data_IF_614535960620
#
_entry.id   IF_614535960620
#
_cell.length_a   1.000
_cell.length_b   1.000
_cell.length_c   1.000
_cell.angle_alpha   90.00
_cell.angle_beta   90.00
_cell.angle_gamma   90.00
#
_symmetry.space_group_name_H-M   'P 1'
#
loop_
_entity.id
_entity.type
_entity.pdbx_description
1 polymer ?
#
# COMPACT_ATOMS: atom_id res chain seq x y z
N UNK A 1 -12.75 15.94 17.44
CA UNK A 1 -12.09 15.42 16.03
C UNK A 1 -13.27 14.57 14.65
N UNK A 2 -14.55 14.92 15.39
CA UNK A 2 -15.28 14.61 14.34
C UNK A 2 -16.28 15.15 13.34
N UNK A 3 -15.82 16.97 13.02
CA UNK A 3 -16.86 17.90 12.69
C UNK A 3 -16.93 17.21 11.45
N UNK A 4 -15.66 16.55 10.47
CA UNK A 4 -15.60 15.99 8.89
C UNK A 4 -16.14 14.83 8.91
N UNK A 5 -16.41 13.90 9.79
CA UNK A 5 -16.90 12.40 9.37
C UNK A 5 -18.36 12.63 8.80
N UNK A 6 -19.32 13.53 9.01
CA UNK A 6 -20.34 13.62 8.65
C UNK A 6 -20.74 14.80 7.81
N UNK A 7 -19.04 15.13 7.04
CA UNK A 7 -19.61 16.19 6.07
C UNK A 7 -19.52 15.89 4.29
N UNK A 8 -20.43 16.15 3.36
CA UNK A 8 -20.42 16.39 2.29
C UNK A 8 -19.29 15.46 1.43
N UNK A 9 -18.22 15.79 1.91
CA UNK A 9 -16.93 15.31 1.14
C UNK A 9 -17.03 13.61 2.13
N UNK A 10 -17.25 13.50 3.31
CA UNK A 10 -16.58 11.50 3.50
C UNK A 10 -18.40 11.23 2.86
N UNK A 11 -19.68 11.73 2.66
CA UNK A 11 -20.43 11.16 1.99
C UNK A 11 -20.28 10.74 0.96
N UNK A 12 -20.16 11.78 0.19
CA UNK A 12 -19.59 11.42 -1.38
C UNK A 12 -18.23 10.37 -1.64
N UNK A 13 -17.44 10.28 -0.70
CA UNK A 13 -16.37 9.07 -0.84
C UNK A 13 -16.89 7.42 -0.70
N UNK A 14 -18.12 7.97 1.01
CA UNK A 14 -18.49 6.19 0.51
C UNK A 14 -19.75 6.13 -0.06
N UNK A 15 -20.44 6.92 -0.48
CA UNK A 15 -21.09 6.15 -1.94
C UNK A 15 -20.49 5.50 -2.96
N UNK A 16 -18.76 5.75 -3.09
CA UNK A 16 -18.60 5.47 -4.18
C UNK A 16 -18.10 3.90 -4.30
N UNK A 17 -17.64 3.34 -2.56
CA UNK A 17 -17.69 2.39 -1.99
C UNK A 17 -18.34 1.30 -2.81
N UNK A 18 -17.46 -0.13 -3.58
CA UNK A 18 -18.03 -1.06 -3.79
C UNK A 18 -18.76 -2.00 -2.76
N UNK A 19 -19.79 -3.09 -3.21
CA UNK A 19 -19.60 -4.31 -1.94
C UNK A 19 -18.71 -4.82 -1.62
N UNK A 20 -17.38 -5.01 -2.19
CA UNK A 20 -15.99 -5.78 -1.95
C UNK A 20 -15.30 -4.87 -0.95
N UNK A 21 -15.25 -4.03 -0.72
CA UNK A 21 -14.94 -2.81 0.40
C UNK A 21 -13.85 -1.78 -0.35
N UNK A 22 -13.44 -1.90 -1.74
CA UNK A 22 -12.75 -1.35 -2.80
C UNK A 22 -13.51 0.08 -3.08
N UNK A 23 -12.76 0.92 -3.93
CA UNK A 23 -13.07 1.80 -4.81
C UNK A 23 -12.98 1.59 -6.05
N UNK A 24 -12.48 0.65 -6.42
CA UNK A 24 -11.83 -0.05 -7.78
C UNK A 24 -10.35 -0.13 -7.89
N UNK A 25 -9.73 1.02 -8.67
CA UNK A 25 -8.20 0.12 -8.59
C UNK A 25 -7.99 0.67 -7.33
N UNK A 26 -6.73 0.57 -7.04
CA UNK A 26 -5.56 0.51 -5.66
C UNK A 26 -4.85 1.64 -5.93
N UNK A 27 -4.17 2.24 -6.57
CA UNK A 27 -2.75 2.53 -7.20
C UNK A 27 -2.92 3.57 -8.11
N UNK A 28 -2.62 5.01 -7.24
CA UNK A 28 -3.31 6.38 -8.08
C UNK A 28 -2.28 6.24 -9.68
N UNK A 29 -1.35 5.51 -10.01
CA UNK A 29 -0.89 5.36 -10.90
C UNK A 29 -1.84 5.09 -12.39
N UNK A 30 -3.11 4.33 -11.95
CA UNK A 30 -4.04 3.51 -12.99
C UNK A 30 -4.80 4.91 -12.96
N UNK A 31 -4.75 5.63 -14.41
CA UNK A 31 -5.50 6.70 -15.00
C UNK A 31 -6.94 6.75 -14.27
N UNK A 32 -7.56 7.50 -12.98
CA UNK A 32 -8.96 8.07 -12.85
C UNK A 32 -9.93 7.99 -14.06
N UNK A 33 -10.49 7.13 -14.37
CA UNK A 33 -11.08 7.59 -16.04
C UNK A 33 -12.79 7.93 -15.40
N UNK A 34 -13.51 8.51 -16.17
CA UNK A 34 -14.86 8.91 -15.86
C UNK A 34 -15.54 7.91 -15.41
N UNK A 35 -15.12 6.50 -15.26
CA UNK A 35 -16.07 5.66 -14.66
C UNK A 35 -15.47 5.07 -13.00
N UNK A 36 -13.85 5.19 -13.11
CA UNK A 36 -12.78 5.66 -11.65
C UNK A 36 -12.41 6.57 -11.14
N UNK A 37 -13.43 6.91 -10.46
CA UNK A 37 -13.62 8.52 -9.97
C UNK A 37 -12.16 9.06 -8.97
N UNK A 38 -11.96 8.05 -8.13
CA UNK A 38 -10.99 7.64 -6.75
C UNK A 38 -10.51 6.67 -6.96
N UNK A 39 -9.22 6.15 -6.18
CA UNK A 39 -8.82 4.77 -6.12
C UNK A 39 -9.04 4.64 -4.56
N UNK A 40 -9.01 3.34 -4.45
CA UNK A 40 -8.90 2.95 -2.82
C UNK A 40 -8.07 3.30 -1.88
N UNK A 41 -6.52 3.51 -2.70
CA UNK A 41 -5.47 4.76 -1.99
C UNK A 41 -5.78 5.68 -1.74
N UNK A 42 -6.53 6.85 -2.46
CA UNK A 42 -7.23 8.27 -2.23
C UNK A 42 -8.71 8.04 -1.80
N UNK A 43 -9.47 7.05 -1.56
CA UNK A 43 -9.97 7.18 -0.41
C UNK A 43 -9.71 6.78 0.93
N UNK A 44 -8.72 5.92 1.30
CA UNK A 44 -8.66 5.54 2.51
C UNK A 44 -7.53 6.79 2.71
N UNK A 45 -7.14 7.50 2.28
CA UNK A 45 -5.83 8.61 2.46
C UNK A 45 -6.87 10.01 2.99
N UNK A 46 -8.20 9.95 2.29
CA UNK A 46 -8.80 11.24 2.41
C UNK A 46 -10.10 10.70 3.80
N UNK A 47 -10.29 9.76 4.07
CA UNK A 47 -11.59 9.19 4.89
C UNK A 47 -10.54 9.30 6.54
N UNK A 48 -9.00 9.06 6.34
CA UNK A 48 -8.39 8.98 7.49
C UNK A 48 -8.37 10.31 7.55
N UNK A 49 -8.00 11.38 6.99
CA UNK A 49 -7.48 12.48 7.47
C UNK A 49 -8.80 13.67 7.70
N UNK A 50 -10.29 12.83 7.44
CA UNK A 50 -12.09 13.12 7.58
C UNK A 50 -11.77 12.43 8.96
N UNK A 51 -10.75 12.06 9.78
CA UNK A 51 -11.08 11.52 11.05
C UNK A 51 -11.24 9.72 11.13
N UNK A 52 -12.17 9.10 10.11
CA UNK A 52 -12.20 7.76 9.80
C UNK A 52 -10.90 6.93 10.36
N UNK A 53 -11.29 5.70 11.43
CA UNK A 53 -10.54 5.05 11.85
C UNK A 53 -10.77 3.26 11.64
N UNK A 54 -10.15 2.66 12.28
CA UNK A 54 -10.91 1.14 12.02
C UNK A 54 -12.34 0.95 12.14
N UNK A 55 -13.00 1.78 13.41
CA UNK A 55 -14.12 1.37 13.71
C UNK A 55 -14.93 1.85 12.92
N UNK A 56 -14.87 2.51 12.10
CA UNK A 56 -15.77 3.26 10.93
C UNK A 56 -16.02 1.74 10.03
N UNK A 57 -17.38 1.33 9.58
CA UNK A 57 -17.40 0.92 8.92
C UNK A 57 -17.03 0.78 7.47
N UNK A 58 -17.05 1.78 6.70
CA UNK A 58 -16.22 1.82 5.08
C UNK A 58 -15.04 1.32 5.67
N UNK A 59 -14.28 1.71 6.78
CA UNK A 59 -12.82 1.25 6.32
C UNK A 59 -12.54 0.30 6.75
N UNK A 60 -13.33 -0.63 7.64
CA UNK A 60 -13.40 -1.93 8.35
C UNK A 60 -13.77 -2.62 6.59
N UNK A 61 -14.44 -2.28 5.87
CA UNK A 61 -14.69 -3.51 4.33
C UNK A 61 -13.41 -3.16 3.66
N UNK A 62 -13.09 -1.42 3.66
CA UNK A 62 -11.55 -1.60 2.76
C UNK A 62 -10.27 -2.03 3.35
N UNK A 63 -10.35 -2.53 4.79
CA UNK A 63 -9.27 -3.09 5.54
C UNK A 63 -9.27 -4.77 4.99
N UNK A 64 -10.79 -5.21 5.19
CA UNK A 64 -11.01 -6.57 5.16
C UNK A 64 -10.94 -6.99 3.56
N UNK A 65 -11.19 -5.94 2.76
CA UNK A 65 -10.74 -6.22 1.18
C UNK A 65 -9.37 -6.21 1.17
N UNK A 66 -8.61 -5.16 1.98
CA UNK A 66 -6.68 -5.57 1.27
C UNK A 66 -6.01 -6.88 2.08
N UNK A 67 -7.01 -7.41 3.25
CA UNK A 67 -6.42 -8.67 3.93
C UNK A 67 -6.87 -9.86 2.92
N UNK A 68 -7.98 -9.88 2.18
CA UNK A 68 -8.34 -10.91 1.10
C UNK A 68 -7.28 -10.58 0.46
N UNK A 69 -6.99 -9.70 -0.34
CA UNK A 69 -5.90 -9.40 -1.09
C UNK A 69 -4.35 -10.02 -0.68
N UNK A 70 -3.87 -9.56 0.59
CA UNK A 70 -3.01 -10.07 0.90
C UNK A 70 -2.96 -11.79 1.41
N UNK A 71 -3.88 -12.36 1.25
CA UNK A 71 -4.56 -13.10 1.79
C UNK A 71 -4.35 -14.51 0.37
N UNK A 72 -4.33 -13.41 -0.92
CA UNK A 72 -5.07 -14.03 -2.46
C UNK A 72 -6.00 -14.68 -2.26
N UNK A 73 -7.03 -14.77 -1.34
CA UNK A 73 -8.01 -14.82 -2.17
C UNK A 73 -9.00 -13.69 -3.10
N UNK A 74 -8.29 -12.56 -3.22
CA UNK A 74 -9.06 -11.55 -4.42
C UNK A 74 -7.58 -11.20 -4.72
N UNK A 75 -7.51 -10.77 -6.13
CA UNK A 75 -7.05 -9.93 -6.63
C UNK A 75 -7.61 -8.18 -6.63
N UNK A 76 -5.85 -7.53 -6.72
CA UNK A 76 -6.56 -5.89 -7.19
C UNK A 76 -6.58 -5.84 -8.69
N UNK A 77 -7.48 -5.16 -8.76
CA UNK A 77 -7.94 -4.84 -10.32
C UNK A 77 -6.98 -4.37 -11.38
N UNK A 78 -5.76 -3.58 -10.01
CA UNK A 78 -4.53 -2.80 -11.15
C UNK A 78 -3.66 -4.40 -12.35
N UNK A 79 -2.93 -3.57 -13.17
CA UNK A 79 -2.32 -3.80 -13.90
C UNK A 79 -0.93 -4.16 -13.59
N UNK A 80 -0.73 -5.88 -13.82
CA UNK A 80 0.44 -6.17 -13.32
C UNK A 80 1.26 -5.92 -14.13
N UNK A 81 2.43 -4.92 -13.56
CA UNK A 81 3.69 -4.95 -14.38
C UNK A 81 4.39 -5.68 -14.30
N UNK A 82 5.17 -6.13 -15.86
CA UNK A 82 6.01 -7.14 -16.09
C UNK A 82 7.32 -6.83 -15.60
N UNK A 83 8.41 -5.69 -14.75
CA UNK A 83 9.32 -5.84 -14.54
C UNK A 83 10.04 -5.83 -13.07
N UNK A 84 8.53 -5.31 -12.58
CA UNK A 84 9.03 -5.66 -10.83
C UNK A 84 8.30 -6.80 -10.29
N UNK A 85 8.62 -7.14 -9.62
CA UNK A 85 7.78 -8.01 -8.62
C UNK A 85 6.62 -7.15 -8.01
N UNK A 86 5.70 -8.16 -8.86
CA UNK A 86 4.72 -7.00 -8.70
C UNK A 86 3.75 -7.79 -7.30
N UNK A 87 3.95 -8.94 -6.44
CA UNK A 87 3.39 -9.63 -5.43
C UNK A 87 4.15 -9.01 -3.98
N UNK A 88 5.87 -8.29 -4.78
CA UNK A 88 6.09 -8.12 -3.56
C UNK A 88 5.83 -6.49 -3.04
N UNK A 89 5.64 -5.87 -4.42
CA UNK A 89 5.12 -4.86 -3.83
C UNK A 89 3.64 -4.62 -3.70
N UNK A 90 2.63 -5.47 -4.16
CA UNK A 90 1.94 -5.43 -3.58
C UNK A 90 1.15 -5.90 -2.49
N UNK A 91 2.14 -6.73 -1.99
CA UNK A 91 2.52 -7.19 -0.36
C UNK A 91 2.62 -6.07 0.11
N UNK A 92 4.04 -5.13 0.26
CA UNK A 92 4.12 -4.08 0.97
C UNK A 92 3.47 -3.08 0.91
N UNK A 93 2.52 -2.69 -0.20
CA UNK A 93 1.65 -1.70 -0.04
C UNK A 93 0.33 -1.90 0.74
N UNK A 94 -0.22 -3.22 0.59
CA UNK A 94 -1.32 -3.58 1.35
C UNK A 94 -1.00 -3.79 2.78
N UNK A 95 0.02 -4.29 3.02
CA UNK A 95 0.80 -4.05 4.09
C UNK A 95 0.64 -3.04 5.14
N UNK A 96 1.06 -2.07 4.34
CA UNK A 96 1.49 -0.35 4.71
C UNK A 96 -0.13 0.38 4.96
N UNK A 97 -1.28 -0.07 4.21
CA UNK A 97 -1.97 0.63 4.52
C UNK A 97 -2.78 0.15 5.75
N UNK A 98 -2.88 -1.18 5.64
CA UNK A 98 -3.87 -2.19 6.68
C UNK A 98 -2.79 -1.52 8.09
N UNK A 99 -2.18 -1.92 8.33
CA UNK A 99 -1.32 -1.31 9.65
C UNK A 99 -1.44 0.20 9.97
N UNK A 100 -1.81 1.38 9.04
CA UNK A 100 -2.22 2.25 9.16
C UNK A 100 -3.73 2.68 9.98
N UNK A 101 -4.18 1.71 9.62
CA UNK A 101 -5.35 1.59 10.78
C UNK A 101 -5.63 0.64 11.54
N UNK A 102 -5.43 -0.57 11.87
CA UNK A 102 -5.25 -1.47 12.92
C UNK A 102 -3.62 -2.05 12.87
N UNK A 103 -2.99 -2.47 14.26
CA UNK A 103 -1.37 -3.05 14.69
C UNK A 103 -2.19 -4.58 14.48
N UNK A 104 -3.02 -5.47 14.09
CA UNK A 104 -4.15 -6.79 14.94
C UNK A 104 -3.96 -7.61 13.54
N UNK A 105 -2.89 -7.14 12.52
CA UNK A 105 -2.52 -8.26 11.38
C UNK A 105 -1.82 -8.81 11.61
N UNK A 106 -1.36 -10.36 11.69
CA UNK A 106 -0.10 -10.79 11.44
C UNK A 106 0.39 -10.98 9.85
N UNK A 107 -0.34 -10.72 9.31
CA UNK A 107 -0.12 -11.13 7.92
C UNK A 107 0.78 -9.66 7.70
N UNK A 108 0.27 -8.45 7.56
CA UNK A 108 0.44 -7.38 7.54
C UNK A 108 1.97 -7.00 8.17
N UNK A 109 2.06 -7.39 9.48
CA UNK A 109 3.54 -7.62 10.34
C UNK A 109 4.11 -8.40 10.01
N UNK A 110 3.96 -9.65 9.25
CA UNK A 110 4.77 -10.54 8.78
C UNK A 110 5.58 -9.36 7.53
N UNK A 111 4.86 -9.27 6.57
CA UNK A 111 6.03 -8.50 5.50
C UNK A 111 6.26 -7.02 6.31
N UNK A 112 5.78 -6.38 6.96
CA UNK A 112 6.68 -5.30 7.22
C UNK A 112 7.62 -5.88 8.62
N UNK A 113 7.89 -6.93 8.98
CA UNK A 113 8.92 -7.44 9.35
C UNK A 113 10.01 -7.60 9.03
N UNK A 114 9.68 -8.69 7.79
CA UNK A 114 10.46 -8.86 6.46
C UNK A 114 11.33 -7.49 6.30
N UNK A 115 10.50 -6.35 5.60
CA UNK A 115 11.26 -4.83 5.38
C UNK A 115 12.45 -4.75 6.34
N UNK A 116 11.79 -4.74 7.60
CA UNK A 116 12.28 -3.84 8.71
C UNK A 116 13.59 -4.39 8.73
N UNK A 117 13.75 -6.11 8.47
CA UNK A 117 14.83 -7.11 8.49
C UNK A 117 16.25 -6.23 7.44
N UNK A 118 15.51 -6.01 6.24
CA UNK A 118 16.25 -5.80 4.62
C UNK A 118 16.96 -4.56 5.07
N UNK A 119 15.73 -3.87 5.50
CA UNK A 119 16.45 -1.88 5.80
C UNK A 119 17.48 -2.03 6.95
N UNK A 120 16.91 -2.72 7.74
CA UNK A 120 17.95 -2.62 9.24
C UNK A 120 19.62 -2.69 8.57
N UNK A 121 19.58 -3.84 8.07
CA UNK A 121 20.77 -4.86 7.37
C UNK A 121 21.59 -3.99 6.56
N UNK A 122 20.42 -2.54 5.62
CA UNK A 122 21.25 -2.37 4.25
C UNK A 122 21.68 -0.35 5.39
N UNK A 123 21.33 -0.51 6.73
CA UNK A 123 22.04 0.62 7.47
C UNK A 123 22.75 0.34 8.67
N UNK A 124 23.56 -1.04 8.69
CA UNK A 124 24.09 -1.68 10.24
C UNK A 124 25.35 -1.47 10.00
N UNK A 125 25.89 -0.42 9.21
CA UNK A 125 27.03 0.35 9.23
C UNK A 125 26.53 1.70 9.65
N UNK A 126 25.55 2.31 9.95
CA UNK A 126 25.13 3.63 10.16
C UNK A 126 25.21 4.83 9.17
N UNK A 127 25.18 3.94 7.79
CA UNK A 127 25.20 4.64 6.48
C UNK A 127 24.24 3.48 5.85
N UNK A 128 23.48 3.76 4.12
CA UNK A 128 22.79 3.14 3.45
C UNK A 128 24.05 2.48 2.47
N UNK A 129 24.21 0.96 2.88
CA UNK A 129 24.83 0.07 1.68
C UNK A 129 24.37 -0.78 0.94
N UNK A 130 23.97 -0.14 -0.28
CA UNK A 130 23.45 -0.88 -1.78
C UNK A 130 23.89 -2.88 -2.01
N UNK A 131 25.17 -2.85 -1.34
CA UNK A 131 25.00 -4.50 -1.40
C UNK A 131 24.81 -5.04 -0.04
N UNK A 132 24.73 -4.68 0.87
CA UNK A 132 23.92 -5.09 2.29
C UNK A 132 22.51 -5.74 1.77
N UNK A 133 21.74 -4.22 1.32
CA UNK A 133 20.61 -4.07 0.89
C UNK A 133 20.31 -5.65 -0.12
N UNK A 134 21.47 -5.47 -1.06
CA UNK A 134 20.92 -6.82 -2.03
C UNK A 134 20.84 -8.30 -1.37
N UNK A 135 21.93 -7.78 -0.55
CA UNK A 135 21.96 -9.56 -0.21
C UNK A 135 21.15 -9.72 1.05
N UNK A 136 20.31 -9.24 2.18
CA UNK A 136 19.27 -9.11 2.41
C UNK A 136 18.22 -8.81 1.76
N UNK A 137 17.71 -8.25 0.65
CA UNK A 137 16.38 -8.72 -0.16
C UNK A 137 16.86 -10.12 -0.43
N UNK A 138 17.89 -10.88 -0.96
CA UNK A 138 17.68 -11.89 -1.49
C UNK A 138 17.85 -13.09 -0.63
N UNK A 139 17.91 -12.58 1.22
CA UNK A 139 18.17 -13.67 1.74
C UNK A 139 16.43 -14.18 2.02
N UNK A 140 15.85 -12.41 2.37
CA UNK A 140 14.45 -12.31 3.38
C UNK A 140 13.75 -12.82 2.11
N UNK A 141 13.62 -12.35 0.46
CA UNK A 141 12.84 -12.32 0.30
C UNK A 141 12.71 -13.68 -1.04
N UNK A 142 13.93 -14.31 -0.91
CA UNK A 142 14.23 -15.53 -1.89
C UNK A 142 13.80 -15.03 -3.39
N UNK A 143 14.27 -13.90 -3.89
CA UNK A 143 14.46 -13.78 -5.02
C UNK A 143 15.72 -12.60 -5.19
N UNK A 144 16.44 -12.68 -6.21
CA UNK A 144 17.08 -11.53 -6.73
C UNK A 144 16.32 -9.84 -6.87
N UNK A 145 16.69 -8.65 -6.52
CA UNK A 145 16.27 -7.45 -7.00
C UNK A 145 15.96 -7.16 -8.24
N UNK A 146 14.67 -7.21 -8.83
CA UNK A 146 14.36 -7.37 -10.30
C UNK A 146 13.66 -5.64 -10.45
N UNK A 147 14.61 -5.07 -11.53
CA UNK A 147 13.78 -3.69 -12.33
C UNK A 147 14.91 -2.26 -12.25
N UNK A 148 14.93 -1.83 -12.99
CA UNK A 148 16.45 -0.66 -13.03
C UNK A 148 15.84 0.01 -12.44
N UNK A 149 14.52 0.65 -11.17
CA UNK A 149 14.58 1.63 -10.47
C UNK A 149 15.27 0.92 -8.74
N UNK A 150 16.01 -0.20 -8.46
CA UNK A 150 16.52 -0.88 -7.59
C UNK A 150 17.69 -0.25 -7.21
N UNK A 151 18.48 0.27 -8.53
CA UNK A 151 19.76 0.72 -8.98
C UNK A 151 20.10 2.13 -7.99
N UNK A 152 18.82 3.00 -7.77
CA UNK A 152 18.82 4.12 -7.16
C UNK A 152 18.02 4.80 -6.83
N UNK A 153 17.60 4.89 -5.37
CA UNK A 153 16.40 5.35 -4.56
C UNK A 153 16.25 7.08 -5.02
N UNK A 154 17.00 7.67 -5.27
CA UNK A 154 16.35 9.11 -5.80
C UNK A 154 15.57 9.58 -6.80
N UNK A 155 15.37 8.39 -7.71
CA UNK A 155 14.33 8.23 -8.95
C UNK A 155 13.02 9.02 -7.99
N UNK A 156 12.44 9.03 -6.74
CA UNK A 156 11.43 8.59 -6.03
C UNK A 156 11.32 10.46 -6.05
N UNK A 157 11.96 11.31 -6.11
CA UNK A 157 11.87 12.81 -6.03
C UNK A 157 11.91 13.03 -7.83
N UNK A 158 10.20 14.24 -7.85
CA UNK A 158 10.64 14.40 -9.57
C UNK A 158 11.84 15.98 -9.59
N UNK A 159 12.80 15.29 -9.69
CA UNK A 159 13.27 17.15 -10.10
C UNK A 159 12.39 17.49 -11.35
N UNK A 160 11.41 18.31 -11.19
CA UNK A 160 11.04 19.07 -12.59
C UNK A 160 12.42 19.80 -13.14
N UNK A 161 12.48 19.49 -14.47
CA UNK A 161 13.00 19.90 -15.41
C UNK A 161 12.35 21.00 -16.28
#
# INVERSE_FOLDING_TARGET
MDEYKNSKWAHNIIELQKDDGSWGYFHTLSNPSRQNHITTEQALRRLEILGYTINDKPIMKAVSYMQDCLAGKKEIPDRREKLHDWDIFTSLMLSTWIRRFTKDDHRANEVAAKWAEIISYAFSKGEYEHQLYVDAYKRVLRLPPKGGRLLDFTNDCPTKS
#
